data_IF_756088256905
#
_entry.id   IF_756088256905
#
_cell.length_a   1.000
_cell.length_b   1.000
_cell.length_c   1.000
_cell.angle_alpha   90.00
_cell.angle_beta   90.00
_cell.angle_gamma   90.00
#
_symmetry.space_group_name_H-M   'P 1'
#
loop_
_entity.id
_entity.type
_entity.pdbx_description
1 polymer ?
#
# COMPACT_ATOMS: atom_id res chain seq x y z
N UNK A 1 29.01 102.80 -133.13
CA UNK A 1 29.69 102.77 -134.22
C UNK A 1 28.62 102.88 -135.36
N UNK A 2 28.49 104.02 -135.81
CA UNK A 2 28.11 104.58 -137.24
C UNK A 2 27.91 106.10 -136.98
N UNK A 3 28.27 106.95 -136.67
CA UNK A 3 28.47 108.18 -136.87
C UNK A 3 29.39 108.59 -138.14
N UNK A 4 28.60 109.01 -139.15
CA UNK A 4 28.89 109.85 -140.39
C UNK A 4 27.55 109.96 -141.18
N UNK A 5 27.61 110.76 -141.38
CA UNK A 5 26.69 111.34 -143.41
C UNK A 5 25.81 112.31 -143.00
N UNK A 6 25.36 113.30 -141.72
CA UNK A 6 24.72 114.43 -141.96
C UNK A 6 25.30 115.18 -142.23
N UNK A 7 26.60 115.55 -142.76
CA UNK A 7 27.32 116.72 -143.27
C UNK A 7 27.10 116.95 -144.53
N UNK A 8 26.91 116.06 -145.47
CA UNK A 8 26.78 116.55 -146.68
C UNK A 8 25.52 116.69 -147.38
N UNK A 9 24.05 117.01 -146.34
CA UNK A 9 23.11 117.15 -147.05
C UNK A 9 22.60 118.74 -146.57
N UNK A 10 23.15 119.57 -145.99
CA UNK A 10 23.08 120.78 -145.82
C UNK A 10 24.27 121.89 -146.77
N UNK A 11 24.52 121.19 -147.28
CA UNK A 11 25.68 122.17 -148.56
C UNK A 11 25.30 122.06 -150.04
N UNK A 12 24.14 120.71 -150.40
CA UNK A 12 23.58 120.69 -151.58
C UNK A 12 22.14 121.40 -151.59
N UNK A 13 21.60 121.62 -150.14
CA UNK A 13 20.64 122.70 -150.08
C UNK A 13 20.75 124.04 -150.45
N UNK A 14 22.03 124.17 -150.12
CA UNK A 14 22.49 126.14 -150.08
C UNK A 14 22.67 126.54 -151.29
N UNK A 15 22.83 125.45 -152.48
CA UNK A 15 22.96 125.85 -153.94
C UNK A 15 21.79 125.96 -154.66
N UNK A 16 21.04 125.06 -154.22
CA UNK A 16 19.63 125.41 -154.94
C UNK A 16 18.40 126.32 -154.90
N UNK A 17 19.13 126.87 -153.61
CA UNK A 17 17.77 128.19 -153.08
C UNK A 17 18.72 129.84 -154.23
N UNK A 18 19.09 129.71 -155.09
CA UNK A 18 19.48 130.97 -155.63
C UNK A 18 18.91 130.78 -157.07
N UNK A 19 18.52 129.86 -157.57
CA UNK A 19 17.98 129.55 -159.25
C UNK A 19 16.39 129.44 -159.22
N UNK A 20 15.82 129.39 -158.34
CA UNK A 20 13.99 129.72 -157.65
C UNK A 20 14.11 130.52 -156.97
N UNK A 21 13.03 131.63 -157.36
CA UNK A 21 12.86 132.58 -156.54
C UNK A 21 11.83 132.26 -154.91
N UNK A 22 12.71 131.24 -154.55
CA UNK A 22 12.16 131.31 -152.98
C UNK A 22 12.46 132.20 -152.10
N UNK A 23 11.17 133.04 -151.53
CA UNK A 23 11.73 133.85 -150.85
C UNK A 23 12.23 133.42 -149.78
N UNK A 24 13.16 134.53 -149.15
CA UNK A 24 14.06 134.08 -147.73
C UNK A 24 13.26 133.94 -146.69
N UNK A 25 12.15 134.14 -146.34
CA UNK A 25 11.02 133.57 -145.64
C UNK A 25 10.68 132.04 -145.63
N UNK A 26 11.44 130.63 -146.56
CA UNK A 26 10.65 129.76 -146.60
C UNK A 26 12.28 129.12 -146.32
N UNK A 27 13.47 129.73 -146.54
CA UNK A 27 15.03 129.36 -145.81
C UNK A 27 14.91 129.20 -144.56
N UNK A 28 14.15 130.51 -143.93
CA UNK A 28 14.30 130.78 -142.52
C UNK A 28 13.28 129.63 -141.75
N UNK A 29 12.28 129.38 -142.47
CA UNK A 29 11.40 128.72 -142.51
C UNK A 29 11.48 126.81 -142.12
N UNK A 30 11.97 126.39 -142.93
CA UNK A 30 12.87 124.90 -143.12
C UNK A 30 13.84 125.24 -141.98
N UNK A 31 14.80 126.15 -141.60
CA UNK A 31 15.87 126.34 -140.75
C UNK A 31 14.81 126.42 -139.10
N UNK A 32 14.05 127.23 -138.66
CA UNK A 32 13.18 126.97 -138.06
C UNK A 32 12.86 125.39 -137.40
N UNK A 33 11.99 124.95 -138.59
CA UNK A 33 11.63 123.45 -138.96
C UNK A 33 12.45 122.32 -138.46
N UNK A 34 13.81 122.66 -138.72
CA UNK A 34 15.10 121.67 -138.71
C UNK A 34 15.61 122.06 -137.28
N UNK A 35 15.66 123.34 -136.79
CA UNK A 35 15.78 123.61 -135.66
C UNK A 35 15.00 123.34 -134.14
N UNK A 36 13.67 122.77 -134.63
CA UNK A 36 12.40 122.15 -133.87
C UNK A 36 12.59 121.07 -133.80
N UNK A 37 12.58 119.62 -135.22
CA UNK A 37 13.40 118.76 -134.71
C UNK A 37 14.40 118.63 -134.37
N UNK A 38 15.58 118.92 -134.22
CA UNK A 38 16.46 119.08 -133.32
C UNK A 38 16.78 118.85 -132.16
N UNK A 39 15.79 119.98 -131.74
CA UNK A 39 15.25 120.48 -130.19
C UNK A 39 14.38 119.23 -129.56
N UNK A 40 13.48 118.69 -130.48
CA UNK A 40 12.72 117.29 -130.09
C UNK A 40 13.42 116.20 -130.22
N UNK A 41 14.32 115.77 -130.73
CA UNK A 41 14.91 114.79 -131.12
C UNK A 41 16.27 114.33 -129.88
N UNK A 42 16.75 115.94 -129.54
CA UNK A 42 17.28 116.41 -128.20
C UNK A 42 16.34 115.55 -126.39
N UNK A 43 14.97 116.36 -126.88
CA UNK A 43 13.90 116.10 -126.20
C UNK A 43 13.52 114.44 -125.81
N UNK A 44 13.58 113.48 -127.19
CA UNK A 44 13.15 112.44 -127.05
C UNK A 44 14.27 111.05 -126.85
N UNK A 45 15.78 111.83 -126.75
CA UNK A 45 17.00 111.26 -126.47
C UNK A 45 17.05 111.47 -124.88
N UNK A 46 16.93 112.69 -124.92
CA UNK A 46 16.77 112.70 -122.77
C UNK A 46 15.82 111.61 -122.06
N UNK A 47 14.31 111.43 -122.94
CA UNK A 47 13.10 110.85 -122.41
C UNK A 47 13.94 109.45 -122.47
N UNK A 48 14.45 108.53 -123.37
CA UNK A 48 15.31 107.22 -124.03
C UNK A 48 16.15 106.85 -123.06
N UNK A 49 16.98 108.79 -122.33
CA UNK A 49 18.50 107.95 -121.11
C UNK A 49 17.27 107.84 -119.51
N UNK A 50 16.37 109.00 -119.81
CA UNK A 50 15.63 108.43 -118.52
C UNK A 50 14.35 107.34 -118.31
N UNK A 51 14.13 106.47 -119.49
CA UNK A 51 13.65 105.71 -119.63
C UNK A 51 14.72 104.13 -119.07
N UNK A 52 15.84 104.28 -119.88
CA UNK A 52 17.06 103.39 -119.42
C UNK A 52 17.36 103.41 -118.35
N UNK A 53 17.39 104.73 -117.63
CA UNK A 53 17.71 104.89 -116.38
C UNK A 53 17.01 103.81 -115.45
N UNK A 54 15.53 104.26 -115.48
CA UNK A 54 14.40 103.42 -115.00
C UNK A 54 14.09 102.27 -114.62
N UNK A 55 14.63 101.88 -116.38
CA UNK A 55 14.57 100.37 -116.26
C UNK A 55 15.74 99.80 -116.00
N UNK A 56 16.73 100.32 -115.61
CA UNK A 56 17.80 99.62 -114.79
C UNK A 56 17.47 99.65 -113.35
N UNK A 57 17.01 100.93 -112.65
CA UNK A 57 16.17 100.63 -111.20
C UNK A 57 15.25 99.67 -111.19
N UNK A 58 14.24 99.63 -112.12
CA UNK A 58 13.88 98.94 -111.85
C UNK A 58 14.32 97.14 -111.57
N UNK A 59 15.00 97.08 -112.98
CA UNK A 59 15.79 95.48 -112.64
C UNK A 59 16.67 95.37 -111.45
N UNK A 60 17.25 96.24 -110.72
CA UNK A 60 17.96 96.10 -109.42
C UNK A 60 16.88 95.98 -108.70
N UNK A 61 15.68 96.70 -108.25
CA UNK A 61 14.50 96.21 -107.46
C UNK A 61 14.00 94.98 -107.88
N UNK A 62 13.88 94.21 -108.90
CA UNK A 62 13.34 92.96 -109.36
C UNK A 62 14.91 92.39 -108.64
N UNK A 63 15.76 92.27 -108.64
CA UNK A 63 16.59 91.10 -108.90
C UNK A 63 16.88 91.32 -106.71
N UNK A 64 16.35 92.03 -106.06
CA UNK A 64 16.54 92.98 -104.93
C UNK A 64 15.54 91.70 -103.94
N UNK A 65 14.17 91.78 -104.91
CA UNK A 65 12.69 91.22 -104.92
C UNK A 65 13.53 89.56 -104.74
N UNK A 66 13.93 89.02 -105.83
CA UNK A 66 14.29 87.94 -106.12
C UNK A 66 15.07 87.41 -105.22
N UNK A 67 16.16 87.81 -104.67
CA UNK A 67 16.67 87.32 -103.39
C UNK A 67 16.19 87.45 -102.67
N UNK A 68 15.63 88.12 -101.92
CA UNK A 68 14.45 88.01 -100.85
C UNK A 68 13.41 87.33 -100.46
N UNK A 69 12.83 87.02 -101.75
CA UNK A 69 11.51 85.56 -102.11
C UNK A 69 12.61 84.72 -102.05
N UNK A 70 14.13 84.40 -102.59
CA UNK A 70 14.98 83.21 -101.98
C UNK A 70 14.97 82.84 -100.82
N UNK A 71 15.17 84.13 -100.51
CA UNK A 71 15.77 83.53 -98.57
C UNK A 71 14.36 83.31 -98.09
N UNK A 72 12.97 83.89 -98.23
CA UNK A 72 12.06 83.67 -97.35
C UNK A 72 12.12 82.35 -97.64
N UNK A 73 11.95 81.95 -99.20
CA UNK A 73 11.64 79.94 -99.21
C UNK A 73 12.43 79.25 -98.35
N UNK A 74 13.60 79.36 -98.47
CA UNK A 74 14.80 78.82 -97.30
C UNK A 74 14.52 78.99 -95.75
N UNK A 75 13.97 80.10 -95.48
CA UNK A 75 13.12 80.20 -94.27
C UNK A 75 11.98 79.47 -93.73
N UNK A 76 10.84 79.67 -94.61
CA UNK A 76 10.00 78.44 -94.99
C UNK A 76 10.34 76.88 -95.00
N UNK A 77 11.56 76.50 -95.89
CA UNK A 77 11.95 75.06 -95.93
C UNK A 77 12.62 74.64 -94.44
N UNK A 78 12.95 75.74 -93.61
CA UNK A 78 13.61 75.65 -92.64
C UNK A 78 12.06 75.13 -91.37
N UNK A 79 11.31 75.78 -91.09
CA UNK A 79 10.48 76.77 -90.13
C UNK A 79 9.77 75.03 -90.37
N UNK A 80 9.41 74.40 -91.93
CA UNK A 80 8.40 73.28 -92.31
C UNK A 80 9.30 71.97 -91.52
N UNK A 81 10.79 71.78 -91.79
CA UNK A 81 11.82 71.09 -91.09
C UNK A 81 11.41 70.98 -89.34
N UNK A 82 11.42 72.11 -88.94
CA UNK A 82 11.28 72.48 -87.36
C UNK A 82 10.05 72.23 -86.96
N UNK A 83 9.07 72.22 -87.50
CA UNK A 83 7.72 71.54 -87.92
C UNK A 83 7.23 70.20 -87.91
N UNK A 84 8.35 69.38 -88.52
CA UNK A 84 8.43 67.81 -88.50
C UNK A 84 8.62 67.33 -87.41
N UNK A 85 9.58 67.83 -87.13
CA UNK A 85 10.79 67.52 -86.22
C UNK A 85 9.83 67.55 -84.49
N UNK A 86 9.41 68.61 -84.50
CA UNK A 86 8.34 68.91 -83.34
C UNK A 86 6.88 67.90 -83.11
N UNK A 87 6.49 67.95 -84.35
CA UNK A 87 5.09 67.00 -84.38
C UNK A 87 5.66 65.42 -84.08
N UNK A 88 6.59 65.35 -84.53
CA UNK A 88 7.05 64.06 -84.16
C UNK A 88 7.59 63.83 -82.84
N UNK A 89 7.66 64.45 -82.27
CA UNK A 89 8.24 64.69 -80.48
C UNK A 89 6.91 64.53 -79.78
N UNK A 90 6.25 65.51 -80.11
CA UNK A 90 4.78 65.28 -79.53
C UNK A 90 4.08 64.08 -79.82
N UNK A 91 4.37 63.51 -81.16
CA UNK A 91 3.54 62.29 -80.98
C UNK A 91 4.02 61.07 -80.61
N UNK A 92 5.83 61.13 -80.14
CA UNK A 92 6.63 60.11 -79.16
C UNK A 92 5.98 60.48 -77.63
N UNK A 93 6.29 61.78 -77.11
CA UNK A 93 5.65 61.86 -75.81
C UNK A 93 4.51 61.37 -76.05
N UNK A 94 3.01 61.43 -76.90
CA UNK A 94 1.72 61.10 -76.56
C UNK A 94 1.67 59.12 -76.17
N UNK A 95 2.50 58.98 -77.27
CA UNK A 95 2.73 57.49 -77.18
C UNK A 95 2.96 57.28 -75.29
N UNK A 96 3.96 57.46 -74.91
CA UNK A 96 4.94 57.56 -73.77
C UNK A 96 3.91 57.74 -72.81
N UNK A 97 3.07 58.73 -72.96
CA UNK A 97 1.96 59.06 -72.21
C UNK A 97 0.97 57.68 -71.57
N UNK A 98 0.58 57.50 -72.99
CA UNK A 98 -0.41 56.41 -73.10
C UNK A 98 0.39 55.26 -72.65
N UNK A 99 1.89 54.89 -72.89
CA UNK A 99 2.23 53.64 -72.15
C UNK A 99 1.86 54.20 -70.76
N UNK A 100 2.38 54.85 -69.91
CA UNK A 100 2.36 55.60 -68.55
C UNK A 100 1.15 55.11 -67.71
N UNK A 101 -0.17 56.11 -68.73
CA UNK A 101 -1.46 55.05 -68.26
C UNK A 101 -1.84 54.23 -68.23
N UNK A 102 -1.96 53.05 -69.03
CA UNK A 102 -1.99 51.59 -68.74
C UNK A 102 -0.91 50.96 -67.50
N UNK A 103 -0.19 51.59 -67.71
CA UNK A 103 1.06 51.08 -66.41
C UNK A 103 0.48 51.56 -65.33
N UNK A 104 -0.43 52.75 -65.02
CA UNK A 104 -1.00 52.75 -64.03
C UNK A 104 -2.05 52.66 -63.37
N UNK A 105 -2.63 52.00 -64.49
CA UNK A 105 -4.47 51.15 -64.79
C UNK A 105 -3.85 49.82 -64.18
N UNK A 106 -2.87 49.41 -64.73
CA UNK A 106 -2.56 48.23 -63.80
C UNK A 106 -2.43 47.96 -62.76
N UNK A 107 -1.35 49.09 -62.11
CA UNK A 107 -1.06 48.86 -60.75
C UNK A 107 -2.37 49.52 -59.92
N UNK A 108 -3.01 50.63 -60.76
CA UNK A 108 -4.23 50.68 -59.29
C UNK A 108 -5.34 49.42 -59.68
N UNK A 109 -5.71 48.30 -60.34
CA UNK A 109 -6.08 47.21 -60.34
C UNK A 109 -5.56 46.15 -59.39
N UNK A 110 -4.05 46.46 -59.58
CA UNK A 110 -3.31 44.86 -58.40
C UNK A 110 -3.47 45.73 -57.23
N UNK A 111 -3.20 46.94 -56.74
CA UNK A 111 -3.35 47.65 -56.07
C UNK A 111 -4.84 47.21 -54.67
N UNK A 112 -5.88 47.27 -55.58
CA UNK A 112 -7.26 46.70 -55.35
C UNK A 112 -7.20 45.96 -55.10
N UNK A 113 -6.58 44.71 -55.58
CA UNK A 113 -6.64 42.90 -55.28
C UNK A 113 -5.83 42.78 -54.32
N UNK A 114 -4.68 43.66 -53.87
CA UNK A 114 -3.74 43.20 -52.66
C UNK A 114 -4.90 44.22 -51.22
N UNK A 115 -5.14 44.89 -51.96
CA UNK A 115 -6.36 45.49 -50.51
C UNK A 115 -7.48 44.31 -50.09
N UNK A 116 -7.98 44.05 -50.92
CA UNK A 116 -9.14 42.73 -50.70
C UNK A 116 -8.13 41.80 -50.13
N UNK A 117 -6.77 40.88 -50.76
CA UNK A 117 -6.32 39.94 -50.02
C UNK A 117 -5.65 40.66 -48.14
N UNK A 118 -5.96 41.62 -48.12
CA UNK A 118 -4.90 42.05 -46.69
C UNK A 118 -6.38 41.90 -46.10
N UNK A 119 -7.84 42.58 -46.81
CA UNK A 119 -8.85 42.20 -45.75
C UNK A 119 -9.53 41.06 -45.49
N UNK A 120 -9.16 39.97 -46.31
CA UNK A 120 -9.59 38.24 -46.15
C UNK A 120 -8.65 37.73 -44.72
N UNK A 121 -6.84 38.17 -44.94
CA UNK A 121 -5.61 38.22 -44.31
C UNK A 121 -6.47 38.49 -42.59
N UNK A 122 -7.26 39.72 -42.28
CA UNK A 122 -7.21 40.30 -41.27
C UNK A 122 -8.33 39.17 -40.58
N UNK A 123 -9.19 38.78 -41.62
CA UNK A 123 -10.26 38.34 -41.23
C UNK A 123 -10.02 36.71 -40.62
N UNK A 124 -9.43 36.52 -41.47
CA UNK A 124 -8.61 35.29 -40.87
C UNK A 124 -7.77 34.97 -39.77
N UNK A 125 -7.30 35.91 -39.80
CA UNK A 125 -6.10 35.87 -38.13
C UNK A 125 -7.35 36.29 -37.16
N UNK A 126 -8.21 37.32 -37.48
CA UNK A 126 -9.09 37.63 -36.01
C UNK A 126 -10.13 36.43 -35.32
N UNK A 127 -10.19 35.66 -36.99
CA UNK A 127 -11.01 33.98 -36.45
C UNK A 127 -9.91 33.29 -35.94
N UNK A 128 -8.77 33.19 -36.34
CA UNK A 128 -7.42 32.07 -35.27
C UNK A 128 -7.76 32.86 -34.03
N UNK A 129 -7.48 34.08 -33.76
CA UNK A 129 -7.33 34.81 -32.05
C UNK A 129 -8.82 34.38 -31.44
N UNK A 130 -9.93 34.16 -32.03
CA UNK A 130 -11.59 33.51 -31.78
C UNK A 130 -11.17 32.11 -31.49
N UNK A 131 -10.00 31.49 -32.02
CA UNK A 131 -9.89 30.03 -31.92
C UNK A 131 -9.01 29.72 -30.82
N UNK A 132 -7.99 30.50 -30.86
CA UNK A 132 -6.94 30.52 -29.24
C UNK A 132 -7.78 30.73 -28.60
N UNK A 133 -8.46 31.93 -28.38
CA UNK A 133 -9.52 32.18 -26.98
C UNK A 133 -10.31 30.91 -26.94
N UNK A 134 -10.84 30.66 -27.32
CA UNK A 134 -12.03 29.12 -26.99
C UNK A 134 -11.27 28.45 -26.62
N UNK A 135 -9.89 28.11 -27.35
CA UNK A 135 -9.12 26.63 -26.52
C UNK A 135 -8.35 27.43 -25.26
N UNK A 136 -7.69 28.29 -25.31
CA UNK A 136 -7.47 28.65 -23.70
C UNK A 136 -8.60 28.63 -22.65
N UNK A 137 -9.58 28.89 -23.16
CA UNK A 137 -10.81 28.16 -21.89
C UNK A 137 -11.05 27.16 -21.50
N UNK A 138 -11.38 26.80 -22.97
CA UNK A 138 -10.87 24.86 -22.71
C UNK A 138 -9.73 24.43 -21.96
N UNK A 139 -8.94 24.80 -22.00
CA UNK A 139 -8.02 24.21 -20.85
C UNK A 139 -7.92 25.11 -19.57
N UNK A 140 -8.14 26.11 -19.46
CA UNK A 140 -9.14 25.98 -18.10
C UNK A 140 -9.51 25.34 -17.22
N UNK A 141 -10.79 25.26 -18.12
CA UNK A 141 -11.97 24.19 -17.67
C UNK A 141 -10.86 23.12 -17.46
N UNK A 142 -10.31 22.65 -17.89
CA UNK A 142 -9.64 20.78 -18.39
C UNK A 142 -8.91 20.68 -17.10
N UNK A 143 -7.81 22.01 -16.59
CA UNK A 143 -7.17 21.83 -15.21
C UNK A 143 -7.97 22.33 -14.04
N UNK A 144 -9.36 23.42 -14.55
CA UNK A 144 -10.16 22.52 -13.41
C UNK A 144 -10.99 21.27 -13.17
N UNK A 145 -11.28 20.79 -13.97
CA UNK A 145 -12.20 19.55 -13.41
C UNK A 145 -10.94 17.95 -13.27
N UNK A 146 -9.18 18.42 -13.42
CA UNK A 146 -8.58 17.64 -13.36
C UNK A 146 -8.41 17.80 -11.29
N UNK A 147 -8.20 19.49 -11.05
CA UNK A 147 -7.95 19.79 -9.70
C UNK A 147 -8.95 19.37 -8.84
N UNK A 148 -10.34 19.34 -9.49
CA UNK A 148 -11.64 18.53 -8.49
C UNK A 148 -11.15 17.02 -8.60
N UNK A 149 -10.95 16.50 -9.48
CA UNK A 149 -10.86 14.94 -9.90
C UNK A 149 -9.97 14.47 -8.33
N UNK A 150 -8.42 15.42 -8.87
CA UNK A 150 -7.60 14.87 -7.71
C UNK A 150 -8.03 15.25 -6.05
N UNK A 151 -8.68 16.17 -5.87
CA UNK A 151 -9.63 16.13 -4.81
C UNK A 151 -10.48 15.18 -4.41
N UNK A 152 -11.04 14.95 -5.29
CA UNK A 152 -12.29 13.88 -4.98
C UNK A 152 -11.54 12.38 -4.75
N UNK A 153 -9.79 12.14 -5.32
CA UNK A 153 -9.67 10.95 -5.01
C UNK A 153 -8.71 10.75 -3.77
N UNK A 154 -8.03 12.14 -3.45
CA UNK A 154 -7.31 11.90 -2.21
C UNK A 154 -8.70 11.99 -0.79
N UNK A 155 -9.88 12.45 -0.99
CA UNK A 155 -11.05 11.93 -0.06
C UNK A 155 -10.98 10.19 -0.05
N UNK A 156 -11.52 9.76 -1.61
CA UNK A 156 -11.54 8.38 -1.47
C UNK A 156 -9.80 7.80 -1.44
N UNK A 157 -9.21 8.20 -1.02
CA UNK A 157 -7.94 7.60 -0.14
C UNK A 157 -7.67 7.65 1.03
N UNK A 158 -8.60 8.91 1.71
CA UNK A 158 -8.44 8.73 2.91
C UNK A 158 -10.01 7.97 3.65
N UNK A 159 -11.07 7.78 3.28
CA UNK A 159 -11.87 6.89 2.88
C UNK A 159 -11.34 5.41 3.32
N UNK A 160 -10.82 4.95 2.45
CA UNK A 160 -9.78 3.69 1.74
C UNK A 160 -9.12 3.11 3.64
N UNK A 161 -8.29 4.58 3.61
CA UNK A 161 -7.57 4.36 5.32
C UNK A 161 -8.59 3.91 6.51
N UNK A 162 -9.26 5.25 6.43
CA UNK A 162 -10.39 5.03 7.93
C UNK A 162 -10.71 3.55 7.53
N UNK A 163 -11.02 3.03 6.88
CA UNK A 163 -12.02 1.53 6.56
C UNK A 163 -10.84 0.45 6.46
N UNK A 164 -9.36 0.80 6.21
CA UNK A 164 -8.51 -0.06 6.62
C UNK A 164 -8.33 -0.36 8.42
N UNK A 165 -8.31 1.15 8.71
CA UNK A 165 -8.74 1.10 10.68
C UNK A 165 -9.84 0.16 10.73
N UNK A 166 -10.67 0.44 10.70
CA UNK A 166 -11.74 -0.37 11.21
C UNK A 166 -11.92 -1.97 10.63
N UNK A 167 -11.56 -2.75 9.54
CA UNK A 167 -10.87 -3.81 9.39
C UNK A 167 -9.92 -4.12 10.37
N UNK A 168 -9.16 -3.62 10.34
CA UNK A 168 -8.27 -4.20 12.15
C UNK A 168 -8.57 -4.15 13.13
N UNK A 169 -9.35 -2.88 13.74
CA UNK A 169 -10.19 -3.26 15.02
C UNK A 169 -10.93 -4.31 15.12
N UNK A 170 -11.96 -5.00 13.39
CA UNK A 170 -12.65 -5.90 13.26
C UNK A 170 -11.74 -7.34 13.64
N UNK A 171 -11.00 -7.33 12.77
CA UNK A 171 -9.86 -8.12 13.09
C UNK A 171 -9.55 -8.90 14.78
N UNK A 172 -8.48 -7.51 15.41
CA UNK A 172 -8.83 -8.28 17.21
C UNK A 172 -10.17 -8.29 17.33
N UNK A 173 -11.50 -7.85 17.53
CA UNK A 173 -12.74 -8.17 18.05
C UNK A 173 -13.19 -9.35 17.88
N UNK A 174 -12.36 -10.05 16.30
CA UNK A 174 -12.75 -11.40 15.92
C UNK A 174 -12.01 -12.58 16.75
N UNK A 175 -10.72 -11.92 16.75
CA UNK A 175 -9.77 -12.52 17.44
C UNK A 175 -9.96 -12.78 18.94
N UNK A 176 -10.11 -12.01 19.82
CA UNK A 176 -11.00 -12.07 20.80
C UNK A 176 -12.55 -12.22 21.34
N UNK A 177 -13.29 -12.69 20.64
CA UNK A 177 -14.55 -13.47 20.78
C UNK A 177 -13.91 -14.60 20.45
N UNK A 178 -12.96 -14.91 19.15
CA UNK A 178 -12.52 -16.26 19.32
C UNK A 178 -11.99 -17.46 20.48
N UNK A 179 -11.32 -16.62 21.30
CA UNK A 179 -10.80 -16.61 22.78
C UNK A 179 -11.85 -16.79 23.82
N UNK A 180 -12.49 -16.10 23.94
CA UNK A 180 -13.61 -16.45 24.65
C UNK A 180 -14.43 -17.25 24.22
N UNK A 181 -15.07 -17.33 23.29
CA UNK A 181 -15.17 -19.01 23.08
C UNK A 181 -14.68 -20.10 23.31
N UNK A 182 -13.34 -20.06 22.96
CA UNK A 182 -12.07 -21.33 23.78
C UNK A 182 -12.52 -21.35 25.13
N UNK A 183 -12.29 -20.57 25.83
CA UNK A 183 -12.56 -20.39 27.07
C UNK A 183 -13.92 -21.10 28.14
N UNK A 184 -14.79 -20.92 26.94
CA UNK A 184 -16.02 -20.76 27.23
C UNK A 184 -16.54 -22.56 27.29
N UNK A 185 -15.87 -22.89 26.06
CA UNK A 185 -15.81 -24.29 26.24
C UNK A 185 -15.46 -25.28 26.96
N UNK A 186 -13.74 -25.00 27.30
CA UNK A 186 -13.05 -25.22 28.68
C UNK A 186 -13.79 -25.23 29.64
N UNK A 187 -14.42 -24.11 30.07
CA UNK A 187 -15.42 -24.21 31.16
C UNK A 187 -16.68 -25.23 31.02
N UNK A 188 -17.24 -25.24 30.07
CA UNK A 188 -18.35 -26.11 29.80
C UNK A 188 -17.39 -27.71 29.99
N UNK A 189 -16.51 -28.04 29.45
CA UNK A 189 -15.92 -29.49 29.60
C UNK A 189 -15.38 -29.96 31.28
N UNK A 190 -14.82 -28.47 31.63
CA UNK A 190 -14.30 -28.61 33.55
C UNK A 190 -16.24 -28.80 33.96
N UNK A 191 -17.28 -28.27 33.82
CA UNK A 191 -18.45 -28.50 34.32
C UNK A 191 -19.10 -30.21 33.99
N UNK A 192 -18.74 -30.68 32.73
CA UNK A 192 -19.23 -31.82 32.20
C UNK A 192 -18.65 -33.04 33.23
N UNK A 193 -17.57 -32.87 33.25
CA UNK A 193 -16.67 -33.65 34.61
C UNK A 193 -17.29 -33.68 35.89
N UNK A 194 -17.49 -32.68 36.47
CA UNK A 194 -18.44 -32.38 37.51
C UNK A 194 -19.24 -32.98 37.54
N UNK A 195 -20.26 -32.72 36.69
CA UNK A 195 -21.54 -33.55 36.67
C UNK A 195 -20.96 -34.80 36.71
N UNK A 196 -20.36 -35.54 35.81
CA UNK A 196 -19.87 -37.14 35.91
C UNK A 196 -20.03 -36.96 36.93
N UNK A 197 -18.42 -36.98 37.83
CA UNK A 197 -18.39 -36.98 38.82
C UNK A 197 -19.62 -36.78 40.11
N UNK A 198 -20.35 -36.20 40.28
CA UNK A 198 -21.47 -36.06 41.09
C UNK A 198 -22.90 -37.21 41.14
N UNK A 199 -22.77 -37.48 39.54
CA UNK A 199 -23.57 -38.41 39.30
C UNK A 199 -22.93 -39.81 39.63
N UNK A 200 -21.69 -39.77 39.80
CA UNK A 200 -21.08 -40.61 39.72
C UNK A 200 -21.46 -41.28 41.67
N UNK A 201 -21.09 -40.14 42.58
CA UNK A 201 -21.46 -40.32 43.70
C UNK A 201 -23.22 -40.15 44.38
N UNK A 202 -23.66 -40.14 43.13
CA UNK A 202 -25.19 -40.22 43.67
C UNK A 202 -26.11 -41.56 43.40
N UNK A 203 -25.16 -42.27 42.22
CA UNK A 203 -25.27 -43.53 41.81
C UNK A 203 -24.97 -44.63 43.02
N UNK A 204 -23.52 -44.22 43.27
CA UNK A 204 -22.82 -44.64 44.79
C UNK A 204 -23.63 -44.43 46.23
N UNK A 205 -24.58 -43.51 46.45
CA UNK A 205 -25.47 -43.40 47.77
C UNK A 205 -26.80 -43.45 46.99
N UNK A 206 -27.14 -44.25 45.97
CA UNK A 206 -28.51 -44.24 45.44
C UNK A 206 -28.89 -45.37 47.01
N UNK A 207 -29.93 -45.36 47.03
CA UNK A 207 -31.27 -46.33 48.17
C UNK A 207 -30.74 -47.67 47.92
N UNK A 208 -30.80 -47.75 46.58
CA UNK A 208 -30.62 -49.49 46.72
C UNK A 208 -28.86 -49.62 47.24
N UNK A 209 -28.09 -49.41 46.79
CA UNK A 209 -26.88 -49.54 47.29
C UNK A 209 -26.89 -49.33 48.99
N UNK A 210 -26.93 -48.31 49.26
CA UNK A 210 -27.42 -48.08 50.97
C UNK A 210 -27.76 -49.06 51.88
N UNK A 211 -29.51 -49.90 51.03
CA UNK A 211 -30.13 -50.76 51.92
C UNK A 211 -29.32 -52.11 51.32
N UNK A 212 -28.12 -52.52 50.57
CA UNK A 212 -27.59 -53.66 50.48
C UNK A 212 -26.16 -53.63 51.16
N UNK A 213 -25.76 -52.36 51.54
CA UNK A 213 -24.77 -52.16 52.76
C UNK A 213 -25.53 -52.09 54.12
N UNK A 214 -26.87 -52.03 54.21
CA UNK A 214 -27.33 -51.85 55.57
C UNK A 214 -28.24 -53.30 55.68
N UNK A 215 -28.24 -54.44 54.97
CA UNK A 215 -28.62 -55.45 55.03
C UNK A 215 -27.42 -56.54 55.60
N UNK A 216 -26.55 -56.26 54.60
CA UNK A 216 -24.90 -56.91 54.83
C UNK A 216 -24.49 -56.72 56.92
N UNK A 217 -24.89 -55.47 56.97
CA UNK A 217 -24.33 -55.06 58.47
C UNK A 217 -25.19 -55.63 59.27
N UNK A 218 -26.68 -55.77 59.16
CA UNK A 218 -27.34 -56.46 59.91
C UNK A 218 -27.49 -58.11 59.58
N UNK A 219 -26.67 -58.84 58.39
CA UNK A 219 -26.48 -60.29 58.72
C UNK A 219 -25.70 -60.47 59.70
N UNK A 220 -23.62 -59.51 59.40
CA UNK A 220 -22.65 -59.39 60.14
C UNK A 220 -23.09 -59.24 61.78
N UNK A 221 -23.69 -58.60 61.83
CA UNK A 221 -24.54 -58.68 63.53
C UNK A 221 -25.10 -59.55 64.21
N UNK A 222 -26.02 -60.01 63.05
CA UNK A 222 -26.88 -61.18 63.46
C UNK A 222 -26.18 -62.47 63.76
N UNK A 223 -25.51 -63.07 63.03
CA UNK A 223 -24.35 -63.88 62.96
C UNK A 223 -23.42 -63.38 64.47
N UNK A 224 -23.01 -62.33 64.52
CA UNK A 224 -22.15 -62.37 65.63
C UNK A 224 -23.15 -62.32 67.18
N UNK A 225 -24.35 -62.07 67.09
CA UNK A 225 -25.43 -62.33 67.97
C UNK A 225 -25.36 -63.45 68.46
N UNK A 226 -25.43 -64.40 67.62
CA UNK A 226 -25.00 -66.04 67.07
C UNK A 226 -24.00 -66.54 68.06
N UNK A 227 -22.98 -65.77 67.92
CA UNK A 227 -21.87 -66.17 68.27
C UNK A 227 -21.88 -65.66 69.94
N UNK A 228 -22.17 -64.81 69.83
CA UNK A 228 -22.66 -63.88 71.66
C UNK A 228 -23.28 -65.29 72.29
N UNK A 229 -24.26 -65.39 71.79
CA UNK A 229 -25.29 -66.61 72.33
C UNK A 229 -24.25 -68.15 72.69
N UNK A 230 -23.81 -68.30 71.65
CA UNK A 230 -23.33 -69.65 71.86
C UNK A 230 -22.15 -69.97 72.69
N UNK A 231 -21.42 -68.55 72.62
CA UNK A 231 -20.51 -68.04 74.16
C UNK A 231 -21.01 -68.29 75.06
N UNK A 232 -22.61 -67.51 75.92
CA UNK A 232 -23.48 -67.37 76.65
C UNK A 232 -23.27 -68.95 76.90
N UNK A 233 -23.86 -69.41 76.41
CA UNK A 233 -24.16 -71.25 76.48
C UNK A 233 -23.49 -71.97 76.83
N UNK A 234 -21.80 -71.41 76.53
CA UNK A 234 -20.74 -72.48 76.48
C UNK A 234 -20.68 -71.90 78.38
N UNK A 235 -20.94 -70.85 78.69
CA UNK A 235 -20.69 -70.17 79.89
C UNK A 235 -21.22 -70.70 80.86
N UNK A 236 -22.71 -71.51 80.58
CA UNK A 236 -23.66 -71.41 81.24
C UNK A 236 -23.74 -73.30 81.93
N UNK A 237 -22.58 -73.94 80.34
CA UNK A 237 -22.47 -75.14 80.50
C UNK A 237 -21.43 -75.13 81.78
N UNK A 238 -20.13 -74.44 81.31
CA UNK A 238 -18.99 -74.62 82.39
C UNK A 238 -19.04 -74.15 84.35
N UNK A 239 -19.93 -73.36 84.13
CA UNK A 239 -20.40 -72.61 85.63
C UNK A 239 -20.54 -74.08 86.55
N UNK A 240 -21.06 -74.81 86.03
CA UNK A 240 -21.99 -75.59 86.95
C UNK A 240 -21.09 -76.86 87.65
N UNK A 241 -19.12 -76.93 87.37
CA UNK A 241 -19.01 -78.25 88.13
C UNK A 241 -18.21 -77.14 89.17
N UNK A 242 -18.54 -77.68 90.71
CA UNK A 242 -17.85 -77.04 92.01
C UNK A 242 -16.60 -77.32 92.38
N UNK A 243 -15.85 -77.61 91.36
CA UNK A 243 -14.53 -78.30 91.55
C UNK A 243 -13.46 -77.11 91.29
N UNK A 244 -13.91 -76.04 90.43
CA UNK A 244 -12.40 -75.32 89.39
C UNK A 244 -12.54 -74.24 90.34
N UNK A 245 -11.56 -73.61 91.12
CA UNK A 245 -11.33 -72.60 91.40
C UNK A 245 -10.22 -72.00 90.72
N UNK A 246 -10.59 -71.17 89.87
CA UNK A 246 -9.83 -70.30 88.99
C UNK A 246 -9.05 -69.50 89.20
N UNK A 247 -7.65 -69.85 89.97
CA UNK A 247 -6.67 -68.53 90.68
C UNK A 247 -6.28 -67.92 88.89
N UNK A 248 -6.33 -66.68 88.70
CA UNK A 248 -5.62 -66.09 87.37
C UNK A 248 -4.10 -65.97 88.04
N UNK A 249 -3.23 -66.48 88.28
CA UNK A 249 -1.83 -65.89 88.93
C UNK A 249 -1.12 -65.44 87.79
N UNK A 250 -0.80 -64.32 87.56
CA UNK A 250 0.08 -63.73 87.06
C UNK A 250 1.27 -64.63 86.95
N UNK A 251 2.05 -65.72 85.79
CA UNK A 251 3.07 -66.17 84.98
C UNK A 251 4.26 -65.51 85.10
N UNK A 252 5.17 -65.78 86.32
CA UNK A 252 6.78 -64.98 85.87
C UNK A 252 7.27 -65.80 84.62
N UNK A 253 7.64 -65.02 83.36
CA UNK A 253 8.06 -64.96 82.13
C UNK A 253 9.43 -65.21 82.78
N UNK A 254 9.96 -66.57 82.57
CA UNK A 254 11.32 -66.89 82.21
C UNK A 254 11.65 -67.88 80.81
N UNK A 255 10.68 -67.75 80.14
CA UNK A 255 10.92 -68.61 78.37
C UNK A 255 11.42 -70.12 78.44
N UNK A 256 11.51 -71.01 79.78
CA UNK A 256 11.86 -72.16 79.98
C UNK A 256 10.51 -72.63 79.55
N UNK A 257 9.58 -72.90 79.23
CA UNK A 257 8.23 -73.56 78.63
C UNK A 257 7.90 -73.38 77.35
N UNK A 258 8.56 -72.25 76.45
CA UNK A 258 8.47 -72.10 75.22
C UNK A 258 9.25 -73.65 74.73
N UNK A 259 8.60 -74.04 73.07
CA UNK A 259 7.34 -72.58 72.31
C UNK A 259 6.22 -73.45 72.97
N UNK A 260 5.84 -73.89 73.88
CA UNK A 260 4.30 -74.33 74.34
C UNK A 260 3.50 -73.20 75.39
N UNK A 261 4.78 -72.67 76.53
CA UNK A 261 3.67 -71.27 76.69
C UNK A 261 4.45 -70.51 76.43
N UNK A 262 4.09 -69.17 76.46
CA UNK A 262 4.58 -67.82 75.65
C UNK A 262 4.57 -66.95 76.90
N UNK A 263 5.40 -66.01 77.19
CA UNK A 263 5.01 -64.73 77.66
C UNK A 263 3.60 -63.86 77.65
N UNK A 264 2.26 -63.99 78.11
CA UNK A 264 1.52 -63.34 77.96
C UNK A 264 0.25 -64.32 77.91
N UNK A 265 0.13 -65.55 78.04
CA UNK A 265 -0.15 -66.87 77.86
C UNK A 265 -1.48 -66.65 79.15
N UNK A 266 -2.59 -66.94 79.32
CA UNK A 266 -3.15 -67.12 80.15
C UNK A 266 -3.47 -68.91 81.24
N UNK A 267 -2.76 -69.28 82.13
CA UNK A 267 -2.80 -70.46 82.31
C UNK A 267 -4.25 -70.63 82.96
N UNK A 268 -4.58 -72.05 83.26
CA UNK A 268 -6.00 -72.31 83.87
C UNK A 268 -4.96 -73.69 84.98
N UNK A 269 -5.20 -73.19 86.04
CA UNK A 269 -4.66 -74.71 87.16
C UNK A 269 -5.76 -75.34 87.78
N UNK A 270 -5.10 -77.06 87.78
CA UNK A 270 -5.84 -77.20 88.90
C UNK A 270 -5.00 -77.06 90.29
N UNK A 271 -5.73 -76.83 91.24
CA UNK A 271 -4.99 -76.63 92.53
C UNK A 271 -5.39 -77.49 93.82
N UNK A 272 -4.76 -77.86 94.71
CA UNK A 272 -5.16 -79.22 95.51
C UNK A 272 -5.23 -80.65 94.90
N UNK A 273 -3.90 -80.53 94.44
CA UNK A 273 -3.32 -82.29 93.99
C UNK A 273 -3.10 -83.14 95.12
N UNK A 274 -3.74 -84.37 94.31
CA UNK A 274 -3.17 -85.28 95.25
C UNK A 274 -2.07 -86.24 94.31
N UNK A 275 -1.12 -87.02 94.90
CA UNK A 275 -0.56 -87.74 94.31
C UNK A 275 -0.74 -88.71 93.10
N UNK A 276 -1.55 -88.74 92.94
CA UNK A 276 -2.17 -90.05 91.75
C UNK A 276 -2.74 -88.46 90.73
N UNK A 277 -2.87 -87.17 91.12
CA UNK A 277 -3.31 -86.63 89.77
C UNK A 277 -2.61 -86.07 89.29
N UNK A 278 -1.12 -86.16 89.02
CA UNK A 278 0.37 -85.73 88.45
C UNK A 278 0.90 -87.05 87.85
N UNK A 279 1.07 -86.94 86.69
CA UNK A 279 2.23 -87.54 86.07
C UNK A 279 3.14 -87.50 84.66
N UNK A 280 3.69 -88.21 84.54
CA UNK A 280 4.84 -87.77 83.91
C UNK A 280 4.34 -87.44 82.71
N UNK A 281 4.91 -86.07 82.00
CA UNK A 281 4.27 -85.12 80.59
C UNK A 281 3.47 -84.18 81.31
N UNK A 282 3.08 -84.28 82.55
CA UNK A 282 2.14 -82.91 83.01
C UNK A 282 2.80 -81.66 83.24
N UNK A 283 2.37 -80.57 83.11
CA UNK A 283 2.93 -79.21 83.60
C UNK A 283 2.33 -79.30 84.75
N UNK A 284 3.09 -78.74 85.77
CA UNK A 284 3.02 -78.16 87.11
C UNK A 284 3.62 -77.00 87.53
N UNK A 285 3.00 -76.07 88.23
CA UNK A 285 3.20 -74.96 89.48
C UNK A 285 3.96 -75.16 90.26
N UNK A 286 5.44 -74.65 90.80
CA UNK A 286 5.81 -75.47 91.96
C UNK A 286 6.27 -74.26 92.69
N UNK A 287 6.56 -73.76 93.91
CA UNK A 287 7.86 -73.34 94.46
C UNK A 287 8.80 -73.85 94.70
N UNK A 288 9.74 -72.98 93.81
CA UNK A 288 11.88 -73.37 93.99
C UNK A 288 12.12 -73.14 95.53
N UNK A 289 12.74 -74.69 95.95
CA UNK A 289 13.84 -74.87 97.23
C UNK A 289 14.63 -75.03 96.91
N UNK A 290 15.66 -74.91 97.59
CA UNK A 290 17.21 -75.38 97.53
C UNK A 290 17.10 -76.39 97.94
N UNK A 291 17.95 -77.21 96.48
CA UNK A 291 18.14 -78.62 96.63
C UNK A 291 18.48 -79.41 97.88
N UNK A 292 19.84 -78.63 98.62
CA UNK A 292 20.38 -79.09 99.71
C UNK A 292 19.77 -78.62 101.61
N UNK A 293 19.30 -77.20 101.56
CA UNK A 293 18.70 -76.63 102.57
C UNK A 293 17.40 -76.72 102.54
N UNK A 294 16.54 -77.02 101.63
CA UNK A 294 15.20 -76.91 101.95
C UNK A 294 14.52 -75.60 101.93
N UNK A 295 15.56 -74.64 101.80
CA UNK A 295 14.88 -73.42 101.86
C UNK A 295 14.35 -72.06 100.87
N UNK A 296 13.00 -71.60 100.77
CA UNK A 296 12.69 -71.01 99.60
C UNK A 296 14.11 -70.57 98.77
N UNK A 297 14.24 -70.61 97.22
CA UNK A 297 15.48 -69.38 96.38
C UNK A 297 14.76 -68.72 96.36
N UNK A 298 13.02 -69.03 95.80
CA UNK A 298 12.34 -67.46 95.56
C UNK A 298 10.57 -67.91 95.86
N UNK A 299 10.30 -66.68 96.17
CA UNK A 299 8.73 -66.41 96.62
C UNK A 299 8.07 -66.97 94.66
N UNK A 300 8.47 -66.83 94.11
CA UNK A 300 8.27 -66.81 92.06
C UNK A 300 7.77 -68.59 92.23
N UNK A 301 6.49 -68.63 91.63
CA UNK A 301 5.66 -69.67 91.14
C UNK A 301 6.39 -70.17 89.63
N UNK A 302 7.52 -71.32 89.80
CA UNK A 302 7.89 -71.56 88.59
C UNK A 302 7.00 -72.92 87.63
N UNK A 303 7.08 -73.12 86.52
CA UNK A 303 6.13 -73.81 85.56
C UNK A 303 7.02 -74.85 85.24
N UNK A 304 6.82 -75.85 85.22
CA UNK A 304 7.92 -77.15 83.82
C UNK A 304 6.96 -78.50 84.30
N UNK A 305 7.54 -79.07 83.14
CA UNK A 305 7.12 -79.91 82.61
C UNK A 305 7.78 -81.35 83.30
N UNK A 306 6.64 -82.12 84.09
CA UNK A 306 7.01 -83.52 85.16
C UNK A 306 7.97 -84.67 83.94
N UNK A 307 9.47 -84.96 83.84
CA UNK A 307 9.68 -85.66 82.60
C UNK A 307 9.96 -87.04 83.60
N UNK A 308 9.86 -87.07 84.73
CA UNK A 308 10.37 -88.63 85.65
C UNK A 308 9.51 -88.01 87.05
N UNK A 309 9.08 -89.57 87.45
CA UNK A 309 8.16 -89.79 88.96
C UNK A 309 9.41 -90.66 89.73
N UNK A 310 10.47 -90.45 90.49
CA UNK A 310 11.01 -91.20 91.76
C UNK A 310 10.59 -91.09 92.85
N UNK A 311 10.58 -92.46 93.64
CA UNK A 311 9.77 -92.51 94.89
C UNK A 311 9.09 -91.45 95.40
N UNK A 312 8.22 -91.00 94.73
CA UNK A 312 7.51 -89.81 95.02
C UNK A 312 7.73 -88.11 94.91
N UNK A 313 9.14 -88.17 94.15
CA UNK A 313 9.80 -86.90 94.39
C UNK A 313 9.29 -86.72 92.52
N UNK A 314 9.08 -85.66 92.59
CA UNK A 314 8.92 -85.24 90.86
C UNK A 314 9.88 -84.65 90.23
N UNK A 315 11.11 -84.99 89.15
CA UNK A 315 12.10 -84.46 88.78
C UNK A 315 10.88 -83.55 87.13
N UNK A 316 11.07 -82.68 87.40
CA UNK A 316 10.86 -81.19 86.07
C UNK A 316 11.66 -81.06 85.18
N UNK A 317 11.67 -80.68 84.10
CA UNK A 317 12.29 -79.73 82.98
C UNK A 317 11.14 -79.01 82.55
N UNK A 318 11.81 -77.62 82.39
CA UNK A 318 11.34 -76.67 81.20
C UNK A 318 11.46 -77.30 79.70
N UNK A 319 10.56 -76.96 78.95
CA UNK A 319 10.30 -77.76 78.04
C UNK A 319 11.59 -76.50 76.52
N UNK A 320 12.16 -75.68 77.15
CA UNK A 320 13.17 -74.73 76.55
C UNK A 320 14.40 -75.37 77.16
N UNK A 321 14.57 -76.12 77.99
CA UNK A 321 15.97 -76.79 79.04
C UNK A 321 16.54 -77.70 78.56
N UNK A 322 17.40 -77.54 78.17
CA UNK A 322 18.10 -78.97 77.53
C UNK A 322 18.56 -79.79 78.70
N UNK A 323 18.45 -79.14 80.08
CA UNK A 323 18.94 -80.54 80.81
C UNK A 323 17.14 -80.09 82.20
N UNK A 324 17.19 -81.58 82.88
CA UNK A 324 16.09 -81.53 84.04
C UNK A 324 16.86 -80.75 85.43
N UNK A 325 15.89 -80.20 85.71
CA UNK A 325 16.10 -79.13 86.82
C UNK A 325 17.19 -80.33 88.16
N UNK A 326 17.83 -79.23 88.52
CA UNK A 326 18.80 -79.89 89.44
C UNK A 326 18.13 -80.83 90.97
N UNK A 327 16.91 -79.77 91.05
CA UNK A 327 16.13 -80.15 92.28
C UNK A 327 15.12 -81.23 92.18
N UNK A 328 15.43 -82.24 92.42
CA UNK A 328 13.44 -83.10 93.10
C UNK A 328 12.72 -82.76 93.46
N UNK A 329 11.53 -82.82 93.15
CA UNK A 329 10.54 -82.04 93.82
C UNK A 329 9.54 -82.85 94.58
N UNK A 330 8.93 -82.41 96.00
CA UNK A 330 8.52 -83.34 96.76
C UNK A 330 6.64 -82.72 96.41
N UNK A 331 5.67 -83.81 96.41
CA UNK A 331 4.35 -83.01 96.31
C UNK A 331 3.79 -81.85 96.85
N UNK A 332 4.16 -81.58 98.07
CA UNK A 332 3.92 -80.49 98.89
C UNK A 332 4.86 -79.20 98.13
N UNK A 333 5.52 -79.10 97.84
CA UNK A 333 6.06 -78.21 96.80
C UNK A 333 5.05 -77.91 95.36
N UNK A 334 4.53 -78.59 95.00
CA UNK A 334 3.67 -78.43 93.57
C UNK A 334 2.75 -77.81 94.23
N UNK A 335 2.21 -76.33 93.66
CA UNK A 335 1.29 -75.54 93.77
C UNK A 335 -0.20 -76.01 92.65
N UNK A 336 -0.07 -76.48 91.42
CA UNK A 336 -0.80 -76.71 90.94
C UNK A 336 -0.50 -77.76 89.43
N UNK A 337 -1.17 -78.23 88.76
CA UNK A 337 -1.49 -78.46 87.38
C UNK A 337 -2.06 -77.88 86.16
N UNK A 338 -1.39 -77.64 84.83
CA UNK A 338 -1.89 -77.05 84.02
C UNK A 338 -2.68 -77.97 83.18
N UNK A 339 -3.94 -77.61 83.22
CA UNK A 339 -5.12 -77.78 82.57
C UNK A 339 -4.99 -77.20 81.39
N UNK A 340 -5.39 -76.31 80.96
CA UNK A 340 -5.27 -75.52 79.66
C UNK A 340 -4.68 -74.47 79.67
N UNK A 341 -4.25 -73.44 78.47
CA UNK A 341 -4.02 -71.96 78.20
C UNK A 341 -4.41 -71.71 77.30
N UNK A 342 -4.23 -70.34 77.42
CA UNK A 342 -5.19 -69.59 76.19
C UNK A 342 -3.91 -68.82 75.72
N UNK A 343 -3.45 -68.77 74.28
CA UNK A 343 -2.63 -68.00 73.76
C UNK A 343 -2.72 -66.43 73.18
N UNK A 344 -1.82 -65.57 74.11
CA UNK A 344 -1.91 -64.63 73.17
C UNK A 344 -3.58 -63.55 73.66
N UNK A 345 -3.34 -64.07 75.17
CA UNK A 345 -4.44 -63.06 76.15
C UNK A 345 -3.74 -61.86 76.71
N UNK A 346 -3.19 -60.98 75.31
CA UNK A 346 -2.50 -59.54 75.97
C UNK A 346 -3.76 -58.89 75.72
N UNK A 347 -4.37 -58.15 77.35
CA UNK A 347 -5.14 -56.96 77.42
C UNK A 347 -4.15 -56.03 76.70
N UNK A 348 -4.35 -55.20 75.35
CA UNK A 348 -3.19 -54.29 74.91
C UNK A 348 -3.40 -52.81 75.62
N UNK A 349 -3.61 -53.43 77.36
CA UNK A 349 -3.63 -52.46 77.83
C UNK A 349 -2.83 -52.39 79.31
N UNK A 350 -1.98 -53.24 79.38
CA UNK A 350 -1.28 -53.94 80.45
C UNK A 350 0.36 -53.93 80.10
N UNK A 351 0.96 -53.47 79.24
CA UNK A 351 1.75 -53.41 79.76
C UNK A 351 2.85 -51.99 79.36
N UNK A 352 3.06 -51.28 80.13
CA UNK A 352 3.71 -50.11 80.46
C UNK A 352 5.44 -50.41 79.39
N UNK A 353 5.34 -49.75 78.31
CA UNK A 353 6.69 -49.41 77.97
C UNK A 353 7.90 -49.75 78.58
N UNK A 354 8.83 -50.55 78.54
CA UNK A 354 10.07 -50.53 78.72
C UNK A 354 10.70 -52.28 78.59
N UNK A 355 11.63 -52.39 77.26
CA UNK A 355 12.46 -53.90 77.56
C UNK A 355 11.68 -54.60 76.60
N UNK A 356 10.99 -54.41 75.48
CA UNK A 356 11.10 -55.12 74.34
C UNK A 356 11.89 -54.84 73.06
N UNK A 357 13.12 -54.21 73.44
CA UNK A 357 14.18 -54.04 72.55
C UNK A 357 15.41 -54.03 73.41
N UNK A 358 15.85 -55.73 73.33
CA UNK A 358 16.86 -55.97 73.56
C UNK A 358 17.46 -57.75 73.67
N UNK A 359 16.84 -58.41 72.95
CA UNK A 359 17.75 -59.85 72.31
C UNK A 359 17.71 -60.42 71.23
#
# INVERSE_FOLDING_TARGET
MKKMNTAFASAALLMLGLACGIPQEQFDDVRSELQGTRADLVTVQTRITGLEEASRETADVIATLRGGISDLQVEVEVSNSLLREANAGLEAAGEQLAQKDRTLATLSTDLESRNDDIVELRLTVDGLEDSLTNSADAFANLEQTLAERDAALQDSLQEAADLGVDLTLLDATNTDLRRQVTLTEAANEGLNGRVEVLQAQVDENSAEVVQAEIEDLKSQRDALAAKVNQLSALTEEYVSDPKVEIESSGLACTGSMLPLLHCGDMVIMQTNLKRRDVQVGDIISFRRRDCFTGRSVSDGITLHRVVDIDAGWFVTRGDNNYTVDSCRLPLNNVTGKLLAYIEDIYPEHYMGTANYEAI
#
